data_IF_704371685616
#
_entry.id   IF_704371685616
#
_cell.length_a   1.000
_cell.length_b   1.000
_cell.length_c   1.000
_cell.angle_alpha   90.00
_cell.angle_beta   90.00
_cell.angle_gamma   90.00
#
_symmetry.space_group_name_H-M   'P 1'
#
loop_
_entity.id
_entity.type
_entity.pdbx_description
1 polymer ?
#
# COMPACT_ATOMS: atom_id res chain seq x y z
N UNK A 1 -37.27 -15.65 15.92
CA UNK A 1 -38.59 -15.84 15.44
C UNK A 1 -38.18 -16.52 14.02
N UNK A 2 -37.83 -17.98 13.60
CA UNK A 2 -37.91 -18.84 12.80
C UNK A 2 -38.53 -18.82 11.52
N UNK A 3 -37.88 -18.07 10.50
CA UNK A 3 -38.29 -17.67 9.25
C UNK A 3 -37.35 -19.25 8.13
N UNK A 4 -38.79 -20.33 8.28
CA UNK A 4 -38.67 -21.07 7.46
C UNK A 4 -39.44 -21.19 6.66
N UNK A 5 -39.28 -19.96 5.71
CA UNK A 5 -39.59 -20.52 4.30
C UNK A 5 -38.05 -20.31 3.56
N UNK A 6 -38.05 -20.94 2.41
CA UNK A 6 -36.66 -21.97 1.56
C UNK A 6 -36.42 -20.56 1.05
N UNK A 7 -36.84 -19.78 0.92
CA UNK A 7 -36.58 -18.15 0.36
C UNK A 7 -35.60 -17.38 1.46
N UNK A 8 -36.07 -17.53 2.65
CA UNK A 8 -35.66 -16.62 3.50
C UNK A 8 -34.16 -16.86 3.90
N UNK A 9 -33.63 -18.44 4.16
CA UNK A 9 -32.31 -18.53 4.20
C UNK A 9 -31.55 -18.34 3.37
N UNK A 10 -32.06 -18.58 2.01
CA UNK A 10 -30.47 -18.16 0.73
C UNK A 10 -30.60 -17.09 0.81
N UNK A 11 -31.28 -15.83 0.66
CA UNK A 11 -31.34 -14.73 1.00
C UNK A 11 -30.44 -14.15 2.04
N UNK A 12 -30.78 -14.70 3.24
CA UNK A 12 -30.09 -14.24 4.39
C UNK A 12 -28.41 -14.98 4.60
N UNK A 13 -28.22 -15.72 3.88
CA UNK A 13 -26.42 -16.19 3.25
C UNK A 13 -26.06 -15.27 2.11
N UNK A 14 -27.08 -15.19 1.42
CA UNK A 14 -26.10 -13.74 0.18
C UNK A 14 -26.12 -12.95 1.33
N UNK A 15 -26.52 -12.05 2.00
CA UNK A 15 -26.81 -10.90 2.43
C UNK A 15 -25.41 -11.16 3.70
N UNK A 16 -25.30 -12.41 4.79
CA UNK A 16 -24.48 -11.97 5.53
C UNK A 16 -22.97 -12.30 4.67
N UNK A 17 -22.73 -13.21 3.14
CA UNK A 17 -21.96 -12.93 2.21
C UNK A 17 -20.91 -11.67 1.93
N UNK A 18 -22.66 -11.21 1.46
CA UNK A 18 -22.21 -9.14 1.61
C UNK A 18 -21.40 -8.78 2.25
N UNK A 19 -21.98 -8.93 3.90
CA UNK A 19 -21.18 -7.96 4.75
C UNK A 19 -20.33 -8.79 5.05
N UNK A 20 -19.79 -9.89 4.92
CA UNK A 20 -18.27 -10.03 4.81
C UNK A 20 -17.72 -9.46 3.87
N UNK A 21 -17.87 -9.57 2.90
CA UNK A 21 -16.44 -9.18 1.96
C UNK A 21 -16.88 -7.15 2.08
N UNK A 22 -18.00 -6.75 2.44
CA UNK A 22 -17.89 -5.26 2.77
C UNK A 22 -16.62 -5.04 4.15
N UNK A 23 -17.21 -5.94 5.20
CA UNK A 23 -16.35 -5.67 6.08
C UNK A 23 -15.16 -6.30 5.70
N UNK A 24 -14.44 -6.49 4.80
CA UNK A 24 -12.80 -7.58 4.07
C UNK A 24 -12.52 -6.28 3.89
N UNK A 25 -13.21 -5.05 3.07
CA UNK A 25 -13.05 -4.32 2.19
C UNK A 25 -12.49 -3.12 2.81
N UNK A 26 -13.48 -2.99 4.12
CA UNK A 26 -12.91 -2.08 4.97
C UNK A 26 -11.92 -2.02 5.96
N UNK A 27 -11.66 -3.28 6.32
CA UNK A 27 -10.57 -3.48 6.76
C UNK A 27 -9.45 -3.43 6.26
N UNK A 28 -9.54 -4.00 5.02
CA UNK A 28 -8.08 -3.97 4.16
C UNK A 28 -7.91 -2.49 3.99
N UNK A 29 -9.01 -1.42 3.59
CA UNK A 29 -8.78 -0.10 3.08
C UNK A 29 -8.26 0.86 4.32
N UNK A 30 -8.85 0.57 5.47
CA UNK A 30 -8.32 1.22 7.11
C UNK A 30 -6.82 0.48 7.18
N UNK A 31 -6.63 -0.55 6.40
CA UNK A 31 -4.29 -1.33 7.19
C UNK A 31 -4.25 -0.43 5.82
N UNK A 32 -4.62 -0.06 4.96
CA UNK A 32 -4.09 0.42 3.98
C UNK A 32 -3.62 2.26 4.05
N UNK A 33 -4.82 2.69 4.95
CA UNK A 33 -4.63 4.14 4.97
C UNK A 33 -3.72 4.30 6.12
N UNK A 34 -3.81 3.46 7.23
CA UNK A 34 -2.34 3.44 8.28
C UNK A 34 -1.22 3.08 7.66
N UNK A 35 -0.89 2.20 6.84
CA UNK A 35 0.62 2.24 6.41
C UNK A 35 0.55 3.68 5.51
N UNK A 36 -0.12 4.08 4.53
CA UNK A 36 -0.05 5.14 3.86
C UNK A 36 0.71 6.66 4.58
N UNK A 37 0.11 6.56 5.84
CA UNK A 37 -0.12 7.69 6.90
C UNK A 37 1.25 7.34 7.69
N UNK A 38 1.59 6.27 8.07
CA UNK A 38 3.02 5.88 8.37
C UNK A 38 3.97 6.74 7.20
N UNK A 39 3.59 5.99 6.09
CA UNK A 39 4.92 6.64 4.94
C UNK A 39 4.60 8.15 5.01
N UNK A 40 3.34 8.76 5.09
CA UNK A 40 3.71 10.34 4.58
C UNK A 40 4.38 10.63 5.68
N UNK A 41 4.32 10.33 7.22
CA UNK A 41 4.63 10.38 8.11
C UNK A 41 6.33 10.80 8.73
N UNK A 42 7.07 9.18 7.32
CA UNK A 42 8.64 9.18 7.08
C UNK A 42 8.65 10.94 6.00
N UNK A 43 7.80 10.62 5.19
CA UNK A 43 8.44 11.42 3.90
C UNK A 43 8.16 13.13 4.57
N UNK A 44 7.62 13.21 5.56
CA UNK A 44 7.60 14.70 6.12
C UNK A 44 8.85 14.92 6.78
N UNK A 45 9.93 13.89 6.91
CA UNK A 45 11.34 13.95 6.89
C UNK A 45 11.80 14.76 5.73
N UNK A 46 12.82 16.03 5.41
CA UNK A 46 12.64 16.90 4.51
C UNK A 46 14.18 15.51 4.19
N UNK A 47 14.96 14.97 5.29
CA UNK A 47 15.98 14.40 4.55
C UNK A 47 15.59 13.08 4.08
N UNK A 48 14.30 11.80 4.31
CA UNK A 48 13.64 11.14 3.97
C UNK A 48 13.08 11.18 2.26
N UNK A 49 12.75 12.39 2.47
CA UNK A 49 12.59 12.69 1.33
C UNK A 49 13.06 12.77 0.17
N UNK A 50 14.18 13.73 0.21
CA UNK A 50 15.15 13.50 -0.70
C UNK A 50 16.12 12.45 -1.30
N UNK A 51 15.46 11.32 0.00
CA UNK A 51 16.57 10.08 -0.09
C UNK A 51 15.55 9.39 -1.29
N UNK A 52 14.67 9.34 -0.77
CA UNK A 52 13.66 8.36 -1.66
C UNK A 52 13.33 9.34 -3.04
N UNK A 53 13.26 10.50 -3.31
CA UNK A 53 13.21 11.24 -4.81
C UNK A 53 14.91 11.21 -5.25
N UNK A 54 15.94 10.78 -4.85
CA UNK A 54 17.21 10.34 -5.51
C UNK A 54 17.09 8.75 -5.86
N UNK A 55 16.46 8.15 -4.84
CA UNK A 55 16.72 6.57 -5.84
C UNK A 55 16.12 6.16 -6.08
N UNK A 56 13.94 6.88 -6.36
CA UNK A 56 13.48 6.38 -6.84
C UNK A 56 13.28 7.03 -8.19
N UNK A 57 13.42 8.10 -8.58
CA UNK A 57 13.25 9.15 -9.61
C UNK A 57 13.99 9.74 -9.93
N UNK A 58 15.41 9.81 -9.50
CA UNK A 58 16.79 10.30 -9.67
C UNK A 58 16.47 11.91 -9.63
N UNK A 59 16.06 12.80 -8.80
CA UNK A 59 16.11 13.60 -8.72
C UNK A 59 17.27 14.22 -7.80
N UNK A 60 17.46 15.86 -8.66
CA UNK A 60 18.76 16.24 -8.12
C UNK A 60 18.46 17.64 -7.92
N UNK A 61 19.01 18.54 -7.00
CA UNK A 61 19.19 19.52 -6.45
C UNK A 61 19.83 20.33 -7.76
N UNK A 62 19.78 21.60 -7.98
CA UNK A 62 20.69 22.31 -9.00
C UNK A 62 21.89 22.57 -8.87
N UNK A 63 22.04 22.52 -7.48
CA UNK A 63 23.73 22.51 -7.06
C UNK A 63 24.29 21.29 -6.84
N UNK A 64 23.99 20.06 -7.49
CA UNK A 64 24.29 18.90 -6.85
C UNK A 64 24.71 18.11 -8.02
N UNK A 65 25.56 17.23 -7.72
CA UNK A 65 26.04 16.02 -9.09
C UNK A 65 25.58 15.04 -7.97
N UNK A 66 24.98 13.75 -8.66
CA UNK A 66 24.35 12.80 -8.57
C UNK A 66 25.25 11.39 -9.25
N UNK A 67 26.06 10.43 -8.32
CA UNK A 67 26.62 9.38 -9.13
C UNK A 67 25.81 8.31 -8.72
N UNK A 68 25.50 7.68 -9.94
CA UNK A 68 25.21 6.27 -9.90
C UNK A 68 26.41 5.35 -9.96
N UNK A 69 26.55 4.56 -8.70
CA UNK A 69 27.73 3.32 -9.12
C UNK A 69 27.29 2.22 -9.15
N UNK A 70 27.25 1.36 -10.52
CA UNK A 70 26.55 0.24 -10.83
C UNK A 70 27.86 -0.46 -10.86
N UNK A 71 28.03 -1.90 -10.21
CA UNK A 71 29.15 -2.54 -10.03
C UNK A 71 28.94 -3.75 -10.90
N UNK A 72 29.15 -3.92 -12.36
CA UNK A 72 29.31 -4.59 -13.00
C UNK A 72 30.09 -5.94 -12.96
N UNK A 73 29.22 -6.93 -12.53
CA UNK A 73 30.02 -8.61 -11.51
C UNK A 73 31.17 -8.73 -12.84
N UNK A 74 31.77 -8.16 -13.87
CA UNK A 74 32.64 -9.03 -15.28
C UNK A 74 33.64 -8.95 -14.09
N UNK A 75 34.08 -10.17 -13.37
CA UNK A 75 35.30 -10.78 -13.31
C UNK A 75 36.31 -10.33 -14.35
N UNK A 76 37.31 -9.28 -14.13
CA UNK A 76 38.52 -9.25 -14.67
C UNK A 76 38.95 -10.89 -15.36
N UNK A 77 38.88 -11.17 -16.65
CA UNK A 77 39.68 -12.35 -16.65
C UNK A 77 41.31 -12.27 -17.01
#
# INVERSE_FOLDING_TARGET
MLFLDENSYLTHREFNNEIKELKTWIKYHKEKIEKDKEVIKKLKDSLELERYARENYLMKKENEDIYIIEFDTIKDQ
#
